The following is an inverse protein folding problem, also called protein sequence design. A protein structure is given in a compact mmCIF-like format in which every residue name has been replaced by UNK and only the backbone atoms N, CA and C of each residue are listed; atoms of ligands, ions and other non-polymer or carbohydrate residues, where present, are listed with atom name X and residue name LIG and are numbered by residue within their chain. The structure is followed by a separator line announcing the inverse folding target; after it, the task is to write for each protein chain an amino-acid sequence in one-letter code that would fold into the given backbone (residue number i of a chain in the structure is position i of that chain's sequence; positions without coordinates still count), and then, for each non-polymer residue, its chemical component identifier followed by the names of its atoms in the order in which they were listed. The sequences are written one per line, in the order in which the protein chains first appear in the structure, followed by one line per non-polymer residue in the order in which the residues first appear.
data_IF_391522013470
#
_entry.id   IF_391522013470
#
_cell.length_a   1.000
_cell.length_b   1.000
_cell.length_c   1.000
_cell.angle_alpha   90.00
_cell.angle_beta   90.00
_cell.angle_gamma   90.00
#
_symmetry.space_group_name_H-M   'P 1'
#
loop_
_entity.id
_entity.type
_entity.pdbx_description
1 polymer ?
#
# COMPACT_ATOMS: atom_id res chain seq x y z
N UNK A 1 -5.17 -13.13 -15.15
CA UNK A 1 -4.65 -11.83 -14.43
C UNK A 1 -4.57 -11.01 -15.80
N UNK A 2 -5.04 -9.70 -15.72
CA UNK A 2 -5.14 -8.89 -16.77
C UNK A 2 -3.86 -7.94 -16.25
N UNK A 3 -3.86 -7.34 -17.08
CA UNK A 3 -2.13 -6.74 -17.14
C UNK A 3 -1.57 -5.94 -16.32
N UNK A 4 -2.83 -5.16 -15.81
CA UNK A 4 -3.15 -4.04 -14.72
C UNK A 4 -2.47 -5.14 -13.18
N UNK A 5 -3.52 -6.23 -13.23
CA UNK A 5 -3.10 -6.49 -12.00
C UNK A 5 -1.98 -7.51 -11.68
N UNK A 6 -1.13 -7.61 -12.87
CA UNK A 6 0.22 -8.49 -13.29
C UNK A 6 1.44 -7.56 -12.86
N UNK A 7 1.10 -6.19 -13.26
CA UNK A 7 2.06 -5.32 -12.94
C UNK A 7 2.28 -4.70 -11.78
N UNK A 8 0.88 -4.37 -10.97
CA UNK A 8 1.06 -4.27 -9.82
C UNK A 8 1.33 -4.77 -8.52
N UNK A 9 1.07 -6.20 -9.13
CA UNK A 9 1.54 -7.23 -8.11
C UNK A 9 3.28 -7.23 -8.31
N UNK A 10 3.50 -7.37 -9.28
CA UNK A 10 5.20 -7.10 -9.56
C UNK A 10 5.48 -6.13 -9.44
N UNK A 11 5.38 -5.20 -9.36
CA UNK A 11 5.95 -3.68 -8.92
C UNK A 11 6.03 -3.43 -7.15
N UNK A 12 4.90 -4.04 -6.59
CA UNK A 12 4.62 -4.43 -5.24
C UNK A 12 5.97 -5.31 -4.56
N UNK A 13 5.83 -6.53 -5.31
CA UNK A 13 6.50 -7.78 -5.29
C UNK A 13 8.39 -6.92 -5.49
N UNK A 14 8.65 -5.77 -6.13
CA UNK A 14 10.18 -5.23 -6.28
C UNK A 14 10.26 -4.29 -5.19
N UNK A 15 9.43 -4.12 -4.24
CA UNK A 15 9.94 -3.12 -3.00
C UNK A 15 9.81 -4.33 -1.77
N UNK A 16 9.60 -5.86 -1.76
CA UNK A 16 9.86 -6.91 -0.58
C UNK A 16 10.99 -6.83 -0.50
N UNK A 17 11.97 -6.98 0.62
CA UNK A 17 13.47 -7.64 0.65
C UNK A 17 13.61 -9.05 0.18
N UNK A 18 12.23 -9.49 0.44
CA UNK A 18 11.84 -11.32 0.44
C UNK A 18 11.47 -11.29 -0.82
N UNK A 19 11.75 -12.29 -1.58
CA UNK A 19 10.96 -12.61 -2.58
C UNK A 19 10.02 -13.45 -2.50
N UNK A 20 8.45 -13.19 -1.97
CA UNK A 20 7.61 -14.20 -1.66
C UNK A 20 6.46 -13.56 -2.49
N UNK A 21 5.39 -14.38 -2.76
CA UNK A 21 4.09 -14.10 -3.60
C UNK A 21 3.26 -13.26 -3.04
N UNK A 22 2.82 -11.96 -3.68
CA UNK A 22 2.12 -10.90 -3.43
C UNK A 22 0.61 -11.63 -3.20
N UNK A 23 0.14 -11.93 -2.12
CA UNK A 23 -1.50 -11.91 -2.40
C UNK A 23 -1.90 -10.70 -2.87
N UNK A 24 -3.36 -10.49 -3.69
CA UNK A 24 -4.49 -9.57 -4.04
C UNK A 24 -4.91 -9.18 -2.54
N UNK A 25 -4.84 -9.91 -1.04
CA UNK A 25 -5.77 -9.45 0.08
C UNK A 25 -4.40 -9.18 0.72
N UNK A 26 -3.14 -9.05 0.50
CA UNK A 26 -2.27 -8.53 1.26
C UNK A 26 -2.14 -7.10 1.15
N UNK A 27 -2.19 -6.51 2.77
CA UNK A 27 -2.32 -5.37 3.03
C UNK A 27 -0.47 -4.39 2.78
N UNK A 28 -0.54 -3.59 1.99
CA UNK A 28 1.04 -2.65 1.40
C UNK A 28 1.83 -2.67 2.49
N UNK A 29 1.31 -1.77 3.65
CA UNK A 29 1.80 -1.26 4.99
C UNK A 29 1.93 -2.75 6.24
N UNK A 30 0.82 -3.30 6.63
CA UNK A 30 0.79 -4.59 7.41
C UNK A 30 1.23 -5.70 7.24
N UNK A 31 0.87 -6.09 6.10
CA UNK A 31 1.52 -7.53 5.74
C UNK A 31 2.66 -7.33 5.06
N UNK A 32 2.97 -6.56 4.01
CA UNK A 32 4.06 -6.24 3.43
C UNK A 32 5.07 -5.14 3.78
N UNK A 33 5.09 -4.72 5.07
CA UNK A 33 5.46 -3.16 5.48
C UNK A 33 6.34 -2.35 4.60
N UNK A 34 6.02 -2.02 3.35
CA UNK A 34 6.13 -1.02 2.24
C UNK A 34 5.61 0.02 3.15
N UNK A 35 6.82 1.54 3.36
CA UNK A 35 6.54 1.77 4.04
C UNK A 35 7.02 3.39 3.92
N UNK A 36 6.87 4.60 4.26
CA UNK A 36 8.03 5.70 3.78
C UNK A 36 8.07 5.92 2.85
N UNK A 37 9.57 5.94 2.32
CA UNK A 37 9.95 6.02 0.93
C UNK A 37 9.87 4.99 0.05
N UNK A 38 9.78 4.18 0.57
CA UNK A 38 9.25 3.21 -0.44
C UNK A 38 8.06 2.83 -0.78
N UNK A 39 7.14 3.35 0.15
CA UNK A 39 5.44 3.27 -0.24
C UNK A 39 5.27 4.70 -1.42
N UNK A 40 5.72 5.88 -1.15
CA UNK A 40 6.04 6.93 -1.69
C UNK A 40 6.69 6.75 -2.99
N UNK A 41 7.68 5.96 -3.14
CA UNK A 41 8.25 5.64 -4.90
C UNK A 41 7.47 4.88 -5.61
N UNK A 42 6.85 3.78 -4.78
CA UNK A 42 5.86 2.81 -5.53
C UNK A 42 4.54 3.63 -5.97
N UNK A 43 3.88 4.31 -5.32
CA UNK A 43 3.15 5.47 -5.35
C UNK A 43 2.79 6.55 -6.80
N UNK A 44 4.39 7.29 -6.81
CA UNK A 44 4.70 8.01 -7.66
C UNK A 44 4.87 7.13 -8.53
N UNK A 45 5.81 6.10 -9.09
CA UNK A 45 5.67 5.51 -9.92
C UNK A 45 4.33 4.85 -10.79
N UNK A 46 3.10 4.23 -10.22
CA UNK A 46 2.22 3.89 -10.70
C UNK A 46 1.37 5.07 -11.37
N UNK A 47 1.57 6.61 -10.25
CA UNK A 47 1.02 7.43 -10.69
C UNK A 47 1.20 7.84 -12.03
N UNK A 48 2.66 8.13 -12.32
CA UNK A 48 3.06 8.82 -13.37
C UNK A 48 3.11 7.80 -14.41
N UNK A 49 3.05 6.11 -14.26
CA UNK A 49 2.90 5.12 -15.70
C UNK A 49 1.59 5.08 -15.85
N UNK A 50 0.28 5.03 -15.28
CA UNK A 50 -0.86 5.28 -15.60
C UNK A 50 -1.87 6.44 -15.52
N UNK A 51 -0.85 7.53 -15.28
CA UNK A 51 -1.04 9.02 -15.89
C UNK A 51 -2.29 9.16 -14.76
N UNK A 52 -2.28 8.86 -13.93
CA UNK A 52 -3.54 9.31 -12.55
C UNK A 52 -2.61 10.24 -11.16
N UNK A 53 -3.78 10.42 -11.00
CA UNK A 53 -3.84 11.30 -9.46
C UNK A 53 -4.13 10.30 -8.82
N UNK A 54 -3.79 10.55 -7.60
CA UNK A 54 -4.05 10.09 -5.80
C UNK A 54 -4.36 11.35 -5.21
N UNK A 55 -5.56 12.56 -5.92
CA UNK A 55 -6.37 13.22 -5.27
C UNK A 55 -7.33 12.63 -4.66
N UNK A 56 -7.49 13.13 -3.40
CA UNK A 56 -7.51 12.95 -1.76
C UNK A 56 -7.46 11.95 -0.75
N UNK A 57 -5.73 11.47 -1.52
CA UNK A 57 -4.99 10.72 -0.82
C UNK A 57 -4.30 10.84 0.26
N UNK A 58 -4.27 11.17 1.23
CA UNK A 58 -3.29 11.84 2.24
C UNK A 58 -2.49 10.48 3.13
N UNK A 59 -0.88 10.74 2.10
CA UNK A 59 -0.02 9.57 2.75
C UNK A 59 0.17 8.92 4.45
N UNK A 60 0.15 10.39 5.22
CA UNK A 60 0.25 10.27 6.32
C UNK A 60 -0.70 9.09 6.87
N UNK A 61 -2.06 8.83 6.59
CA UNK A 61 -3.37 8.34 7.08
C UNK A 61 -3.28 6.90 6.72
N UNK A 62 -2.40 6.32 5.88
CA UNK A 62 -2.00 5.21 5.33
C UNK A 62 -0.51 4.99 6.02
N UNK A 63 0.50 5.57 5.70
CA UNK A 63 1.69 5.33 6.08
C UNK A 63 2.77 6.01 6.89
N UNK A 64 3.26 5.46 8.14
CA UNK A 64 4.02 6.16 8.63
C UNK A 64 5.45 7.11 8.21
N UNK A 65 5.20 8.60 8.82
CA UNK A 65 6.51 9.03 8.23
C UNK A 65 8.24 8.34 8.79
N UNK A 66 8.67 8.55 7.67
CA UNK A 66 10.54 7.82 7.93
C UNK A 66 10.75 7.40 9.63
N UNK A 67 10.81 8.80 10.37
CA UNK A 67 11.04 8.67 12.01
C UNK A 67 10.20 7.49 12.92
N UNK A 68 9.09 7.69 12.22
CA UNK A 68 7.96 6.97 13.13
C UNK A 68 7.99 5.45 12.28
N UNK A 69 8.12 5.32 11.53
CA UNK A 69 8.17 3.91 10.79
C UNK A 69 9.16 2.91 10.99
N UNK A 70 10.19 3.40 11.71
CA UNK A 70 11.37 2.59 12.67
C UNK A 70 10.60 1.92 14.02
N UNK A 71 9.84 2.79 14.70
CA UNK A 71 9.70 2.19 15.88
C UNK A 71 8.01 1.53 15.82
N UNK A 72 7.42 1.73 14.38
CA UNK A 72 6.14 0.42 14.41
C UNK A 72 6.70 -0.29 13.83
N UNK A 73 8.11 -0.78 12.80
CA UNK A 73 8.09 -2.07 12.40
C UNK A 73 8.98 -2.86 13.39
N UNK A 74 9.29 -2.61 14.72
CA UNK A 74 9.57 -3.03 15.54
C UNK A 74 8.35 -3.52 16.44
N UNK A 75 7.07 -2.70 16.52
CA UNK A 75 5.84 -2.90 17.24
C UNK A 75 4.88 -3.98 16.15
N UNK A 76 5.26 -3.61 14.97
CA UNK A 76 4.37 -4.82 14.13
C UNK A 76 5.07 -6.21 14.42
N UNK A 77 6.76 -5.74 14.51
CA UNK A 77 7.19 -7.56 15.00
C UNK A 77 6.95 -8.25 15.41
N UNK A 78 5.90 -7.48 16.99
CA UNK A 78 5.25 -8.10 18.22
C UNK A 78 4.10 -8.06 17.95
N UNK A 79 3.19 -8.18 16.62
CA UNK A 79 1.93 -8.71 16.42
C UNK A 79 0.90 -7.12 17.00
N UNK A 80 1.52 -6.02 16.61
CA UNK A 80 0.89 -4.64 16.91
C UNK A 80 0.18 -4.29 16.10
N UNK A 81 -0.46 -4.44 15.16
CA UNK A 81 -1.16 -3.70 14.34
C UNK A 81 -1.52 -2.61 14.53
N UNK A 82 -1.38 -0.66 14.39
CA UNK A 82 -1.44 -0.02 14.11
C UNK A 82 -2.71 0.35 14.06
N UNK A 83 -3.91 0.42 14.75
CA UNK A 83 -5.32 1.10 14.43
C UNK A 83 -5.17 2.45 14.17
N UNK A 84 -4.48 3.37 14.10
CA UNK A 84 -4.41 4.44 13.63
C UNK A 84 -4.43 4.84 12.82
N UNK A 85 -4.01 4.50 11.71
CA UNK A 85 -4.00 4.00 10.22
C UNK A 85 -4.81 3.46 9.38
N UNK A 86 -5.25 4.00 8.25
CA UNK A 86 -5.58 3.52 7.51
C UNK A 86 -4.88 2.30 6.55
N UNK A 87 -5.67 1.32 5.81
CA UNK A 87 -5.46 0.16 5.11
C UNK A 87 -5.54 -0.13 3.88
N UNK A 88 -4.81 -0.72 2.89
CA UNK A 88 -5.49 -0.76 1.75
C UNK A 88 -4.68 -1.72 1.27
N UNK A 89 -5.47 -2.69 0.34
CA UNK A 89 -4.38 -4.27 0.39
C UNK A 89 -4.38 -3.89 -1.62
N UNK A 90 -3.37 -4.95 -2.00
CA UNK A 90 -2.61 -4.77 -3.52
C UNK A 90 -4.00 -4.86 -4.20
N UNK A 91 -5.11 -5.60 -3.84
CA UNK A 91 -6.59 -5.67 -4.63
C UNK A 91 -6.86 -4.36 -4.64
N UNK A 92 -7.38 -3.50 -4.07
CA UNK A 92 -7.56 -2.55 -3.70
C UNK A 92 -7.14 -1.08 -4.90
N UNK A 93 -5.62 -1.73 -4.51
CA UNK A 93 -4.41 -0.46 -5.33
C UNK A 93 -4.70 -1.01 -7.06
N UNK A 94 -4.94 -2.32 -7.14
CA UNK A 94 -5.05 -2.18 -8.91
C UNK A 94 -6.11 -2.10 -9.02
N UNK A 95 -7.66 -1.89 -8.40
CA UNK A 95 -8.96 -1.51 -8.47
C UNK A 95 -8.75 -0.06 -8.79
N UNK A 96 -8.01 0.94 -8.00
CA UNK A 96 -7.79 2.18 -7.86
C UNK A 96 -6.91 2.57 -9.45
N UNK A 97 -6.37 1.95 -9.48
CA UNK A 97 -5.62 1.90 -11.64
C UNK A 97 -6.42 1.65 -12.70
N UNK A 98 -7.39 0.34 -12.40
CA UNK A 98 -8.04 0.38 -13.39
C UNK A 98 -9.63 1.39 -13.29
N UNK A 99 -9.57 2.40 -12.26
CA UNK A 99 -10.44 3.61 -12.29
C UNK A 99 -9.98 4.17 -12.55
N UNK A 100 -8.41 4.74 -12.64
CA UNK A 100 -7.66 5.81 -13.05
C UNK A 100 -7.77 7.26 -11.74
N UNK A 101 -8.69 6.45 -10.79
CA UNK A 101 -8.21 7.64 -9.66
C UNK A 101 -8.70 6.74 -8.32
N UNK A 102 -7.88 7.40 -6.75
CA UNK A 102 -8.13 7.28 -6.11
C UNK A 102 -9.43 7.30 -5.48
N UNK A 103 -9.79 6.22 -4.65
CA UNK A 103 -11.07 6.33 -4.07
C UNK A 103 -10.44 5.67 -2.63
N UNK A 104 -11.49 6.27 -1.38
CA UNK A 104 -11.06 5.52 -0.04
C UNK A 104 -12.00 3.88 0.24
N UNK A 105 -11.43 3.40 0.84
CA UNK A 105 -12.07 2.54 1.58
C UNK A 105 -13.11 2.85 2.15
N UNK A 106 -14.38 2.33 2.36
CA UNK A 106 -15.56 2.63 3.26
C UNK A 106 -15.03 2.45 4.65
N UNK A 107 -15.72 3.21 5.43
CA UNK A 107 -14.84 3.44 7.06
C UNK A 107 -15.40 1.74 7.97
N UNK A 108 -15.85 0.61 7.27
CA UNK A 108 -16.32 -0.39 7.55
C UNK A 108 -14.91 -1.49 7.37
N UNK A 109 -14.27 -1.05 6.60
CA UNK A 109 -13.07 -1.81 5.43
C UNK A 109 -12.17 -1.68 6.17
N UNK A 110 -12.17 -0.47 6.71
CA UNK A 110 -10.79 0.04 7.55
C UNK A 110 -10.40 -0.36 8.61
N UNK A 111 -10.97 -1.25 9.50
CA UNK A 111 -10.98 -1.92 10.71
C UNK A 111 -10.30 -3.61 10.94
N UNK A 112 -10.09 -3.79 9.91
CA UNK A 112 -10.17 -5.51 9.57
C UNK A 112 -9.00 -6.06 10.31
#
# INVERSE_FOLDING_TARGET
MDFIAHDITKRVAGFLWRKRPVLPTAELYHDLHIAGDAASNLLEGIARDYDMAFAGFKFCDYFPDAPTALFHVIAARVGLRDRRRHSFTVAHLIDVVRQGAWFALPEAERVA
#
